data_IF_174799591097
#
_entry.id   IF_174799591097
#
_cell.length_a   1.000
_cell.length_b   1.000
_cell.length_c   1.000
_cell.angle_alpha   90.00
_cell.angle_beta   90.00
_cell.angle_gamma   90.00
#
_symmetry.space_group_name_H-M   'P 1'
#
loop_
_entity.id
_entity.type
_entity.pdbx_description
1 polymer ?
#
# COMPACT_ATOMS: atom_id res chain seq x y z
N UNK A 1 -3.37 18.95 -15.02
CA UNK A 1 -2.71 19.95 -14.15
C UNK A 1 -1.42 19.00 -13.71
N UNK A 2 -0.32 18.51 -13.56
CA UNK A 2 1.02 17.98 -12.53
C UNK A 2 1.01 18.83 -11.80
N UNK A 3 0.94 19.16 -10.99
CA UNK A 3 1.52 20.24 -9.70
C UNK A 3 2.77 21.04 -9.92
N UNK A 4 2.96 22.23 -10.37
CA UNK A 4 4.28 22.58 -10.48
C UNK A 4 5.35 22.03 -10.12
N UNK A 5 5.25 22.31 -8.71
CA UNK A 5 6.02 22.24 -7.68
C UNK A 5 6.81 20.52 -7.65
N UNK A 6 5.83 19.78 -8.05
CA UNK A 6 6.22 18.41 -8.01
C UNK A 6 7.45 18.47 -9.25
N UNK A 7 7.25 18.38 -10.32
CA UNK A 7 8.25 18.79 -11.89
C UNK A 7 9.21 19.43 -11.12
N UNK A 8 9.11 20.38 -9.99
CA UNK A 8 10.32 20.96 -9.89
C UNK A 8 10.97 20.13 -9.24
N UNK A 9 10.95 19.74 -7.95
CA UNK A 9 11.35 18.85 -7.70
C UNK A 9 12.11 17.53 -7.95
N UNK A 10 11.49 16.66 -9.17
CA UNK A 10 11.83 15.88 -9.90
C UNK A 10 12.97 16.51 -10.80
N UNK A 11 12.88 18.06 -10.94
CA UNK A 11 13.84 18.49 -12.15
C UNK A 11 15.15 18.66 -11.64
N UNK A 12 14.95 18.63 -9.52
CA UNK A 12 15.90 18.87 -8.83
C UNK A 12 16.57 17.52 -8.66
N UNK A 13 15.76 16.09 -9.06
CA UNK A 13 16.65 14.51 -8.67
C UNK A 13 16.28 14.61 -6.94
N UNK A 14 15.24 15.20 -6.98
CA UNK A 14 14.62 15.21 -5.23
C UNK A 14 13.50 14.05 -5.32
N UNK A 15 13.86 12.75 -4.62
CA UNK A 15 12.56 11.82 -5.00
C UNK A 15 12.03 12.72 -4.45
N UNK A 16 10.35 11.86 -5.21
CA UNK A 16 9.16 12.08 -4.59
C UNK A 16 8.37 10.71 -4.44
N UNK A 17 8.04 10.49 -3.26
CA UNK A 17 7.71 9.27 -3.08
C UNK A 17 6.45 9.25 -2.25
N UNK A 18 5.66 8.14 -2.45
CA UNK A 18 3.95 8.15 -2.09
C UNK A 18 3.87 7.19 -0.43
N UNK A 19 3.38 7.64 0.11
CA UNK A 19 2.88 6.27 1.38
C UNK A 19 3.21 5.05 1.25
N UNK A 20 2.62 4.32 -0.25
CA UNK A 20 2.88 3.24 -0.04
C UNK A 20 4.36 2.81 -0.31
N UNK A 21 5.21 3.66 -0.98
CA UNK A 21 6.92 3.38 -1.13
C UNK A 21 7.33 3.58 0.58
N UNK A 22 7.23 4.49 1.32
CA UNK A 22 7.53 4.80 2.15
C UNK A 22 7.23 3.11 3.46
N UNK A 23 5.71 2.76 2.92
CA UNK A 23 5.58 1.34 3.57
C UNK A 23 6.03 0.49 3.35
N UNK A 24 6.42 0.80 2.32
CA UNK A 24 7.02 -0.72 1.12
C UNK A 24 8.47 -0.76 2.01
N UNK A 25 9.60 0.38 2.03
CA UNK A 25 10.81 -0.07 3.07
C UNK A 25 10.48 0.27 4.57
N UNK A 26 9.68 0.51 4.79
CA UNK A 26 9.60 0.38 6.58
C UNK A 26 9.07 -0.45 6.82
N UNK A 27 8.37 -1.80 6.23
CA UNK A 27 7.44 -2.78 6.87
C UNK A 27 8.31 -3.93 7.10
N UNK A 28 8.32 -4.85 7.82
CA UNK A 28 9.27 -5.94 8.67
C UNK A 28 9.37 -6.96 6.89
N UNK A 29 10.72 -7.20 7.00
CA UNK A 29 10.69 -8.23 5.55
C UNK A 29 10.10 -9.73 6.27
N UNK A 30 9.96 -9.81 7.53
CA UNK A 30 8.81 -11.39 7.53
C UNK A 30 7.53 -11.56 7.42
N UNK A 31 7.07 -9.91 6.92
CA UNK A 31 5.43 -9.58 6.74
C UNK A 31 5.49 -9.47 5.30
N UNK A 32 4.22 -10.52 4.63
CA UNK A 32 3.98 -10.51 3.04
C UNK A 32 3.53 -9.66 2.73
N UNK A 33 3.19 -9.27 1.49
CA UNK A 33 2.26 -8.26 0.78
C UNK A 33 1.24 -8.38 -0.25
N UNK A 34 0.20 -8.46 -0.51
CA UNK A 34 -0.80 -8.79 -1.21
C UNK A 34 -1.39 -7.59 -1.61
N UNK A 35 -0.83 -7.49 -3.01
CA UNK A 35 -1.39 -5.71 -3.43
C UNK A 35 -2.64 -6.19 -4.26
N UNK A 36 -4.18 -5.77 -4.77
CA UNK A 36 -5.03 -5.98 -5.24
C UNK A 36 -4.81 -4.84 -5.69
N UNK A 37 -5.25 -4.96 -7.21
CA UNK A 37 -5.56 -3.27 -8.20
C UNK A 37 -6.51 -3.66 -9.33
N UNK A 38 -6.46 -2.44 -9.96
CA UNK A 38 -7.64 -3.03 -11.57
C UNK A 38 -8.64 -1.43 -11.37
N UNK A 39 -9.72 -1.65 -12.38
CA UNK A 39 -10.31 -0.69 -12.33
C UNK A 39 -11.60 -1.02 -11.03
N UNK A 40 -11.95 -2.16 -10.96
CA UNK A 40 -13.65 -2.24 -10.44
C UNK A 40 -13.10 -3.85 -9.71
N UNK A 41 -13.97 -4.35 -8.55
CA UNK A 41 -13.51 -5.21 -7.57
C UNK A 41 -12.66 -5.35 -7.07
N UNK A 42 -11.83 -4.19 -7.06
CA UNK A 42 -10.63 -4.09 -5.42
C UNK A 42 -11.07 -4.02 -4.07
N UNK A 43 -12.15 -3.30 -3.97
CA UNK A 43 -12.47 -3.62 -2.29
C UNK A 43 -12.81 -4.80 -1.79
N UNK A 44 -14.36 -5.30 -3.43
CA UNK A 44 -14.31 -6.93 -2.54
C UNK A 44 -13.66 -7.97 -2.41
N UNK A 45 -12.73 -7.50 -3.41
CA UNK A 45 -11.42 -8.59 -3.39
C UNK A 45 -10.35 -8.24 -2.28
N UNK A 46 -9.94 -7.42 -2.15
CA UNK A 46 -9.06 -7.31 -0.59
C UNK A 46 -9.93 -7.52 0.23
N UNK A 47 -10.95 -7.22 0.66
CA UNK A 47 -11.65 -7.76 1.56
C UNK A 47 -11.88 -9.32 1.73
N UNK A 48 -12.45 -10.24 0.60
CA UNK A 48 -12.07 -11.27 0.63
C UNK A 48 -11.13 -12.01 1.00
N UNK A 49 -10.00 -11.79 0.78
CA UNK A 49 -8.47 -12.06 0.73
C UNK A 49 -8.20 -11.77 1.93
N UNK A 50 -8.69 -10.68 2.64
CA UNK A 50 -8.33 -10.65 4.58
C UNK A 50 -9.55 -11.44 5.23
N UNK A 51 -10.52 -12.22 4.77
CA UNK A 51 -11.80 -12.93 4.99
C UNK A 51 -10.92 -14.70 5.35
N UNK A 52 -10.25 -14.59 3.98
CA UNK A 52 -9.75 -16.14 3.82
C UNK A 52 -8.64 -16.16 4.57
N UNK A 53 -7.89 -15.43 4.55
CA UNK A 53 -6.31 -15.47 5.14
C UNK A 53 -6.82 -15.70 7.00
N UNK A 54 -8.01 -14.92 7.77
CA UNK A 54 -8.30 -14.87 9.06
C UNK A 54 -9.25 -16.28 8.99
N UNK A 55 -9.57 -16.79 8.52
CA UNK A 55 -10.36 -18.37 8.22
C UNK A 55 -9.27 -19.51 8.35
N UNK A 56 -7.75 -19.18 7.71
CA UNK A 56 -6.14 -20.02 7.09
C UNK A 56 -5.90 -19.65 9.00
N UNK A 57 -5.93 -19.17 9.68
CA UNK A 57 -5.54 -18.38 11.00
C UNK A 57 -4.22 -17.74 10.77
N UNK A 58 -4.43 -16.72 9.51
CA UNK A 58 -3.17 -16.43 9.16
C UNK A 58 -3.03 -14.78 9.68
N UNK A 59 -2.81 -14.01 10.57
CA UNK A 59 -2.54 -12.87 11.04
C UNK A 59 -2.33 -12.05 9.84
N UNK A 60 -3.60 -11.33 9.66
CA UNK A 60 -3.04 -10.10 8.32
C UNK A 60 -4.21 -9.00 8.90
N UNK A 61 -3.23 -7.90 8.20
CA UNK A 61 -3.73 -6.75 8.10
C UNK A 61 -4.30 -5.79 6.70
N UNK A 62 -5.49 -6.16 6.89
CA UNK A 62 -6.42 -5.01 5.18
C UNK A 62 -6.07 -3.85 5.18
N UNK A 63 -5.31 -3.33 4.53
CA UNK A 63 -5.51 -1.77 4.84
C UNK A 63 -5.30 -0.94 2.89
N UNK A 64 -4.45 0.04 2.63
CA UNK A 64 -3.94 1.26 1.68
C UNK A 64 -5.27 1.77 1.13
N UNK A 65 -5.89 1.93 -0.22
CA UNK A 65 -6.95 2.73 -0.19
C UNK A 65 -8.25 2.42 0.24
N UNK A 66 -7.89 1.44 0.82
CA UNK A 66 -9.66 1.28 2.32
C UNK A 66 -9.19 0.78 3.39
N UNK A 67 -10.15 1.29 4.53
CA UNK A 67 -9.92 0.64 5.89
C UNK A 67 -8.81 1.65 6.25
N UNK A 68 -7.51 1.00 6.60
CA UNK A 68 -6.39 1.94 7.79
C UNK A 68 -5.32 2.56 6.81
N UNK A 69 -5.13 4.02 7.21
CA UNK A 69 -3.65 4.55 6.52
C UNK A 69 -2.69 3.61 6.67
N UNK A 70 -1.82 3.08 5.47
CA UNK A 70 -1.39 2.13 5.39
C UNK A 70 -0.07 2.35 6.30
N UNK A 71 0.36 3.90 6.39
CA UNK A 71 1.71 4.13 7.57
C UNK A 71 0.99 3.93 9.04
N UNK A 72 -0.15 3.82 9.46
CA UNK A 72 -0.51 3.29 10.59
C UNK A 72 -0.59 2.23 10.93
N UNK A 73 -0.40 1.28 10.46
CA UNK A 73 0.04 -0.11 10.39
C UNK A 73 1.21 -0.51 11.20
N UNK A 74 2.42 0.22 10.64
CA UNK A 74 3.50 0.29 11.48
C UNK A 74 4.23 0.66 13.16
N UNK A 75 2.81 1.20 13.52
CA UNK A 75 3.17 1.12 14.71
C UNK A 75 2.34 0.13 15.33
N UNK A 76 1.82 -1.27 14.81
CA UNK A 76 0.86 -1.99 15.22
C UNK A 76 2.01 -3.47 15.19
N UNK A 77 1.49 -4.23 15.72
CA UNK A 77 2.32 -5.66 16.18
C UNK A 77 2.35 -6.17 14.36
N UNK A 78 3.50 -6.34 14.08
CA UNK A 78 3.83 -6.95 12.26
C UNK A 78 2.68 -8.21 12.09
N UNK A 79 1.97 -8.25 11.29
CA UNK A 79 1.14 -9.92 10.57
C UNK A 79 2.00 -10.01 9.79
N UNK A 80 2.20 -11.57 9.59
CA UNK A 80 2.25 -12.70 8.48
C UNK A 80 2.23 -11.91 7.28
N UNK A 81 0.72 -11.25 6.78
CA UNK A 81 0.41 -10.25 5.90
C UNK A 81 -0.24 -8.84 6.15
N UNK A 82 0.00 -8.39 4.69
CA UNK A 82 -0.79 -7.24 4.56
C UNK A 82 -1.58 -7.30 3.01
N UNK A 83 -2.69 -6.91 3.60
CA UNK A 83 -3.73 -7.14 1.97
C UNK A 83 -4.17 -5.72 2.00
N UNK A 84 -3.37 -5.50 0.72
CA UNK A 84 -3.49 -4.05 0.50
C UNK A 84 -4.59 -3.98 -1.01
N UNK A 85 -5.33 -2.63 -0.81
CA UNK A 85 -5.63 -2.04 -1.98
C UNK A 85 -4.73 -1.10 -2.43
N UNK A 86 -4.63 -1.03 -3.82
CA UNK A 86 -3.62 -0.29 -4.60
C UNK A 86 -4.79 0.62 -5.47
N UNK A 87 -4.75 2.32 -5.73
CA UNK A 87 -5.15 2.09 -6.73
C UNK A 87 -4.03 2.83 -7.82
N UNK A 88 -4.54 2.65 -9.35
CA UNK A 88 -3.50 3.35 -10.19
C UNK A 88 -2.65 4.64 -10.17
N UNK A 89 -2.92 5.68 -9.54
CA UNK A 89 -2.38 6.50 -8.77
C UNK A 89 -1.65 6.31 -7.97
N UNK A 90 -1.47 5.48 -6.90
CA UNK A 90 -0.63 4.84 -5.79
C UNK A 90 0.55 4.37 -7.06
N UNK A 91 0.16 3.71 -7.82
CA UNK A 91 1.28 2.68 -8.53
C UNK A 91 2.10 3.57 -9.82
N UNK A 92 1.69 4.42 -10.10
CA UNK A 92 1.85 5.77 -10.83
C UNK A 92 3.71 6.63 -10.19
N UNK A 93 3.30 6.66 -9.03
CA UNK A 93 4.09 7.31 -7.71
C UNK A 93 5.46 6.31 -7.54
N UNK A 94 5.88 6.06 -8.71
CA UNK A 94 7.37 5.07 -8.85
C UNK A 94 8.61 6.15 -8.49
N UNK A 95 9.74 5.27 -7.60
CA UNK A 95 11.08 6.34 -7.62
C UNK A 95 11.11 7.18 -9.19
N UNK A 96 11.15 7.86 -9.29
CA UNK A 96 11.92 9.01 -10.22
C UNK A 96 13.28 9.90 -9.86
#
# INVERSE_FOLDING_TARGET
MRESYLQTALNRGIPVIGDIEIFALAKPASSKVIGITGSNGKTTVTSLVGDLLKAAGISAIVGGNIGIPILNTLNQKAPEAYVLELSSYQLERRIH
#
